data_IF_420085274356
#
_entry.id   IF_420085274356
#
_cell.length_a   1.000
_cell.length_b   1.000
_cell.length_c   1.000
_cell.angle_alpha   90.00
_cell.angle_beta   90.00
_cell.angle_gamma   90.00
#
_symmetry.space_group_name_H-M   'P 1'
#
loop_
_entity.id
_entity.type
_entity.pdbx_description
1 polymer ?
#
# COMPACT_ATOMS: atom_id res chain seq x y z
N UNK A 1 11.58 -74.22 23.31
CA UNK A 1 10.51 -73.61 22.72
C UNK A 1 10.18 -71.87 24.01
N UNK A 2 10.60 -72.10 25.01
CA UNK A 2 10.39 -70.70 26.14
C UNK A 2 11.31 -69.74 26.61
N UNK A 3 12.50 -69.72 26.10
CA UNK A 3 13.63 -69.03 25.65
C UNK A 3 14.04 -68.02 24.81
N UNK A 4 13.04 -67.92 23.80
CA UNK A 4 12.61 -66.77 22.41
C UNK A 4 11.65 -65.79 23.03
N UNK A 5 10.57 -66.13 23.90
CA UNK A 5 10.02 -65.00 24.15
C UNK A 5 10.66 -64.31 24.93
N UNK A 6 11.30 -64.70 26.34
CA UNK A 6 11.61 -63.81 27.25
C UNK A 6 12.09 -62.55 26.53
N UNK A 7 13.30 -63.46 25.68
CA UNK A 7 14.66 -62.14 24.71
C UNK A 7 13.48 -60.85 24.17
N UNK A 8 12.16 -60.98 23.69
CA UNK A 8 11.39 -60.08 22.34
C UNK A 8 10.71 -59.25 23.63
N UNK A 9 10.52 -59.46 24.81
CA UNK A 9 9.58 -58.64 25.66
C UNK A 9 10.54 -57.50 26.08
N UNK A 10 12.02 -58.11 26.82
CA UNK A 10 13.11 -57.22 27.08
C UNK A 10 13.45 -55.67 26.28
N UNK A 11 13.39 -56.45 24.75
CA UNK A 11 13.59 -55.30 23.78
C UNK A 11 12.71 -54.09 23.18
N UNK A 12 11.48 -54.32 23.59
CA UNK A 12 10.35 -53.92 23.44
C UNK A 12 10.00 -52.97 24.73
N UNK A 13 10.68 -53.36 26.01
CA UNK A 13 10.31 -52.19 27.26
C UNK A 13 11.64 -51.08 27.30
N UNK A 14 12.92 -51.87 26.45
CA UNK A 14 14.17 -50.74 26.70
C UNK A 14 13.67 -49.98 25.41
N UNK A 15 12.88 -49.88 24.55
CA UNK A 15 12.38 -48.67 23.58
C UNK A 15 11.60 -48.02 23.71
N UNK A 16 10.82 -48.24 24.49
CA UNK A 16 9.95 -47.26 25.47
C UNK A 16 10.87 -46.19 26.07
N UNK A 17 11.74 -46.32 27.12
CA UNK A 17 12.79 -45.90 27.71
C UNK A 17 13.47 -44.21 26.74
N UNK A 18 13.38 -44.50 25.41
CA UNK A 18 13.88 -43.41 24.82
C UNK A 18 12.92 -42.40 23.92
N UNK A 19 12.09 -42.00 24.80
CA UNK A 19 11.39 -41.19 24.33
C UNK A 19 11.90 -39.91 23.69
N UNK A 20 11.88 -39.12 22.75
CA UNK A 20 12.23 -37.96 22.24
C UNK A 20 12.72 -37.17 22.94
N UNK A 21 13.96 -36.95 23.56
CA UNK A 21 14.73 -35.74 24.25
C UNK A 21 13.99 -33.82 23.52
N UNK A 22 12.59 -33.47 24.07
CA UNK A 22 12.53 -32.52 23.99
C UNK A 22 13.57 -31.65 24.15
N UNK A 23 15.04 -31.16 23.40
CA UNK A 23 15.43 -30.31 23.41
C UNK A 23 15.01 -29.27 24.37
N UNK A 24 15.20 -29.31 25.34
CA UNK A 24 14.66 -27.51 26.40
C UNK A 24 15.85 -26.55 25.25
N UNK A 25 15.55 -25.65 25.00
CA UNK A 25 16.24 -24.52 24.06
C UNK A 25 16.78 -23.84 25.45
N UNK A 26 18.58 -24.22 25.82
CA UNK A 26 18.66 -23.25 26.96
C UNK A 26 18.54 -22.08 26.73
N UNK A 27 17.67 -21.03 27.20
CA UNK A 27 17.37 -19.90 27.42
C UNK A 27 18.86 -18.96 27.84
N UNK A 28 19.77 -18.38 26.70
CA UNK A 28 20.95 -17.67 28.02
C UNK A 28 20.39 -16.76 28.86
N UNK A 29 21.17 -16.82 30.00
CA UNK A 29 20.67 -15.97 31.94
C UNK A 29 21.06 -14.73 30.83
N UNK A 30 21.90 -13.95 29.93
CA UNK A 30 22.05 -12.97 29.49
C UNK A 30 22.07 -12.78 28.50
N UNK A 31 20.73 -12.98 27.87
CA UNK A 31 20.14 -12.54 26.83
C UNK A 31 19.16 -12.03 27.30
N UNK A 32 18.69 -11.01 26.81
CA UNK A 32 17.93 -9.70 26.36
C UNK A 32 16.41 -10.16 26.49
N UNK A 33 15.07 -10.19 26.83
CA UNK A 33 14.03 -10.78 26.53
C UNK A 33 13.70 -10.19 25.57
N UNK A 34 13.39 -10.86 23.91
CA UNK A 34 13.24 -10.09 22.69
C UNK A 34 11.62 -11.21 22.39
N UNK A 35 10.77 -10.30 21.70
CA UNK A 35 9.77 -10.84 21.53
C UNK A 35 10.44 -11.61 19.96
N UNK A 36 9.93 -13.19 20.17
CA UNK A 36 10.34 -14.19 19.59
C UNK A 36 9.44 -15.21 19.02
N UNK A 37 7.97 -15.03 19.94
CA UNK A 37 6.41 -16.14 19.88
C UNK A 37 5.56 -15.53 18.91
N UNK A 38 4.69 -16.18 18.66
CA UNK A 38 3.21 -15.69 18.57
C UNK A 38 2.19 -15.09 19.43
N UNK A 39 1.95 -13.82 19.48
CA UNK A 39 1.20 -12.94 20.90
C UNK A 39 2.05 -12.43 21.68
N UNK A 40 3.28 -12.19 21.29
CA UNK A 40 4.49 -11.15 21.53
C UNK A 40 4.10 -9.55 21.14
N UNK A 41 4.16 -8.80 22.01
CA UNK A 41 3.76 -7.53 21.54
C UNK A 41 5.42 -6.44 21.23
N UNK A 42 5.27 -5.73 19.66
CA UNK A 42 6.46 -5.50 19.78
C UNK A 42 6.24 -3.89 19.31
N UNK A 43 6.89 -2.82 20.24
CA UNK A 43 6.76 -1.25 19.88
C UNK A 43 6.90 -1.10 18.31
N UNK A 44 6.60 -0.52 17.57
CA UNK A 44 6.90 0.01 16.41
C UNK A 44 7.12 1.55 16.36
N UNK A 45 7.81 2.32 16.32
CA UNK A 45 8.67 3.22 15.95
C UNK A 45 8.20 4.03 14.39
N UNK A 46 7.02 4.36 13.84
CA UNK A 46 7.19 5.08 12.75
C UNK A 46 7.59 6.06 11.90
N UNK A 47 8.18 6.05 11.42
CA UNK A 47 9.15 7.36 10.57
C UNK A 47 8.57 7.36 9.15
N UNK A 48 7.61 7.86 8.70
CA UNK A 48 7.60 7.95 7.26
C UNK A 48 7.89 9.15 6.47
N UNK A 49 8.89 9.93 5.56
CA UNK A 49 8.35 10.71 5.20
C UNK A 49 7.96 10.40 3.06
N UNK A 50 7.22 10.64 2.80
CA UNK A 50 6.59 10.44 1.13
C UNK A 50 6.75 11.21 0.39
N UNK A 51 8.01 11.85 -0.21
CA UNK A 51 7.46 13.05 -1.27
C UNK A 51 7.62 12.60 -2.75
N UNK A 52 6.21 12.78 -3.47
CA UNK A 52 6.03 12.33 -4.75
C UNK A 52 5.23 13.65 -5.23
N UNK A 53 6.51 13.82 -6.51
CA UNK A 53 5.78 14.79 -7.57
C UNK A 53 5.31 14.20 -9.06
N UNK A 54 4.55 14.32 -9.58
CA UNK A 54 3.72 13.98 -10.59
C UNK A 54 3.55 15.13 -11.59
N UNK A 55 4.41 15.17 -13.03
CA UNK A 55 4.10 16.27 -13.76
C UNK A 55 3.72 15.64 -14.98
N UNK A 56 2.47 16.35 -15.36
CA UNK A 56 1.91 15.49 -16.75
C UNK A 56 1.68 16.79 -17.46
N UNK A 57 2.10 16.87 -19.20
CA UNK A 57 2.11 17.27 -19.75
C UNK A 57 1.34 16.51 -20.54
N UNK A 58 0.36 17.64 -21.18
CA UNK A 58 -1.02 17.28 -22.46
C UNK A 58 -0.48 18.42 -23.42
N UNK A 59 -0.10 17.78 -24.50
CA UNK A 59 -0.15 18.47 -25.93
C UNK A 59 -1.27 17.61 -26.86
N UNK A 60 -2.05 18.63 -27.43
CA UNK A 60 -3.62 17.95 -28.14
C UNK A 60 -3.37 19.21 -29.22
N UNK A 61 -2.83 18.46 -30.22
CA UNK A 61 -2.77 19.29 -31.41
C UNK A 61 -4.30 18.82 -32.22
N UNK A 62 -4.65 19.18 -32.75
CA UNK A 62 -6.11 19.30 -33.40
C UNK A 62 -6.36 20.47 -34.99
N UNK A 63 -5.93 19.74 -35.82
CA UNK A 63 -6.19 20.86 -37.46
C UNK A 63 -7.19 20.12 -37.75
N UNK A 64 -8.32 20.84 -38.18
CA UNK A 64 -9.36 20.82 -38.91
C UNK A 64 -9.45 21.67 -40.21
N UNK A 65 -9.16 21.09 -41.45
CA UNK A 65 -9.07 21.58 -42.49
C UNK A 65 -10.64 21.90 -43.02
N UNK A 66 -11.55 22.61 -43.01
CA UNK A 66 -13.03 22.65 -44.11
C UNK A 66 -12.88 23.35 -45.19
N UNK A 67 -12.70 22.00 -45.89
CA UNK A 67 -12.77 22.94 -47.51
C UNK A 67 -14.61 22.66 -48.31
N UNK A 68 -15.49 23.57 -48.29
CA UNK A 68 -15.99 23.14 -49.22
C UNK A 68 -16.12 24.23 -50.86
N UNK A 69 -16.03 22.96 -51.75
CA UNK A 69 -16.23 23.67 -53.52
C UNK A 69 -17.45 23.30 -53.90
N UNK A 70 -18.17 24.07 -53.95
CA UNK A 70 -19.47 24.39 -54.80
C UNK A 70 -19.09 24.57 -56.11
N UNK A 71 -19.69 23.44 -56.60
CA UNK A 71 -19.70 23.07 -58.33
C UNK A 71 -20.69 24.07 -59.22
N UNK A 72 -20.65 25.01 -59.81
CA UNK A 72 -21.46 25.88 -60.94
C UNK A 72 -22.76 24.52 -61.23
N UNK A 73 -23.66 24.93 -60.71
CA UNK A 73 -24.73 24.45 -60.98
C UNK A 73 -25.29 24.10 -63.01
N UNK A 74 -25.23 22.74 -63.12
CA UNK A 74 -25.59 22.37 -64.04
C UNK A 74 -26.87 22.45 -64.56
N UNK A 75 -27.70 23.48 -65.22
CA UNK A 75 -29.05 23.54 -65.55
C UNK A 75 -29.68 24.85 -64.80
N UNK A 76 -30.68 25.14 -65.09
CA UNK A 76 -31.32 26.50 -65.21
C UNK A 76 -30.96 27.55 -64.03
N UNK A 77 -30.07 27.04 -62.96
CA UNK A 77 -29.16 27.66 -61.94
C UNK A 77 -27.96 28.71 -62.01
N UNK A 78 -27.51 29.12 -63.63
CA UNK A 78 -26.18 29.44 -64.35
C UNK A 78 -26.09 30.86 -63.33
N UNK A 79 -26.55 31.23 -62.61
CA UNK A 79 -26.57 32.51 -61.99
C UNK A 79 -25.44 32.68 -60.86
N UNK A 80 -25.13 31.43 -60.21
CA UNK A 80 -25.14 31.12 -58.68
C UNK A 80 -23.03 31.40 -59.20
N UNK A 81 -22.55 31.66 -58.92
CA UNK A 81 -20.91 31.89 -58.90
C UNK A 81 -20.36 30.74 -57.99
N UNK A 82 -19.39 30.50 -58.39
CA UNK A 82 -18.70 28.98 -57.82
C UNK A 82 -18.26 29.64 -56.59
N UNK A 83 -18.26 29.30 -55.68
CA UNK A 83 -17.71 29.69 -54.65
C UNK A 83 -16.64 28.62 -54.05
N UNK A 84 -15.24 29.09 -53.25
CA UNK A 84 -14.42 28.26 -52.67
C UNK A 84 -14.63 28.72 -51.51
N UNK A 85 -15.33 28.00 -50.24
CA UNK A 85 -14.89 28.74 -48.97
C UNK A 85 -13.83 27.95 -47.98
N UNK A 86 -13.03 27.91 -47.74
CA UNK A 86 -11.93 27.55 -47.06
C UNK A 86 -11.81 27.76 -45.80
N UNK A 87 -11.72 27.08 -44.00
CA UNK A 87 -11.23 27.63 -43.23
C UNK A 87 -10.65 26.97 -42.19
N UNK A 88 -9.28 27.07 -42.15
CA UNK A 88 -8.13 26.31 -41.51
C UNK A 88 -8.51 26.75 -40.14
N UNK A 89 -8.60 25.66 -39.20
CA UNK A 89 -9.06 26.06 -37.91
C UNK A 89 -7.55 25.16 -37.38
N UNK A 90 -6.70 25.46 -37.01
CA UNK A 90 -5.91 25.31 -35.71
C UNK A 90 -6.08 25.31 -33.99
N UNK A 91 -6.24 24.75 -34.02
CA UNK A 91 -6.25 25.06 -31.97
C UNK A 91 -5.12 24.18 -31.40
N UNK A 92 -4.36 24.43 -30.57
CA UNK A 92 -3.82 24.25 -29.89
C UNK A 92 -4.23 24.08 -28.49
N UNK A 93 -4.26 23.17 -28.04
CA UNK A 93 -4.34 23.03 -25.97
C UNK A 93 -3.38 22.43 -25.51
N UNK A 94 -2.49 23.30 -24.95
CA UNK A 94 -1.23 22.72 -24.11
C UNK A 94 -1.67 22.59 -22.38
N UNK A 95 -1.71 21.59 -21.85
CA UNK A 95 -1.73 21.38 -20.28
C UNK A 95 -0.79 21.18 -19.50
N UNK A 96 -0.52 22.26 -18.70
CA UNK A 96 0.48 21.81 -18.03
C UNK A 96 -0.02 21.11 -15.99
N UNK A 97 0.05 20.44 -15.91
CA UNK A 97 -0.56 19.43 -14.68
C UNK A 97 1.03 19.61 -13.85
N UNK A 98 1.26 20.24 -12.36
CA UNK A 98 1.91 19.47 -11.95
C UNK A 98 1.33 19.31 -10.51
N UNK A 99 1.05 18.47 -9.97
CA UNK A 99 0.61 18.00 -8.70
C UNK A 99 1.98 17.39 -7.41
N UNK A 100 2.28 18.05 -6.39
CA UNK A 100 3.12 17.36 -5.13
C UNK A 100 2.50 17.33 -4.33
N UNK A 101 2.60 15.91 -3.55
CA UNK A 101 2.43 15.71 -2.44
C UNK A 101 3.15 15.28 -1.16
N UNK A 102 3.48 16.23 -0.41
CA UNK A 102 4.20 15.44 0.90
C UNK A 102 3.33 14.77 1.86
N UNK A 103 3.89 13.91 2.45
CA UNK A 103 3.61 13.14 3.61
C UNK A 103 4.33 13.09 4.40
N UNK A 104 3.89 13.23 5.63
CA UNK A 104 5.00 12.58 6.85
C UNK A 104 4.30 12.22 8.22
N UNK A 105 4.75 10.41 8.53
CA UNK A 105 3.85 10.23 9.59
C UNK A 105 5.25 9.77 10.58
N UNK A 106 4.97 10.42 11.92
CA UNK A 106 5.62 9.88 13.13
C UNK A 106 4.59 9.41 14.15
N UNK A 107 4.42 8.36 14.02
CA UNK A 107 4.06 7.64 15.12
C UNK A 107 4.96 6.35 16.31
N UNK A 108 4.23 6.10 16.75
CA UNK A 108 4.93 5.22 18.31
C UNK A 108 3.47 3.98 18.17
N UNK A 109 3.40 2.97 17.86
CA UNK A 109 2.15 2.28 17.88
C UNK A 109 3.00 0.93 18.52
N UNK A 110 1.96 -0.04 19.07
CA UNK A 110 2.30 -1.30 19.85
C UNK A 110 2.01 -2.60 18.39
N UNK A 111 2.53 -3.32 17.74
CA UNK A 111 2.34 -4.43 17.06
C UNK A 111 2.64 -5.70 17.56
N UNK A 112 1.57 -6.69 17.20
CA UNK A 112 1.46 -7.97 17.63
C UNK A 112 2.03 -9.38 16.85
N UNK A 113 2.58 -10.03 17.23
CA UNK A 113 3.21 -10.88 16.33
C UNK A 113 2.19 -11.74 16.29
N UNK A 114 1.85 -12.05 14.98
CA UNK A 114 0.66 -13.17 15.01
C UNK A 114 0.92 -14.24 13.89
N UNK A 115 2.28 -14.40 13.32
CA UNK A 115 2.90 -15.47 12.97
C UNK A 115 4.14 -15.61 12.78
N UNK A 116 5.37 -16.94 13.05
CA UNK A 116 6.85 -16.79 13.00
C UNK A 116 6.58 -17.94 11.75
N UNK A 117 7.26 -17.01 10.55
CA UNK A 117 7.32 -18.15 9.33
C UNK A 117 8.40 -18.70 9.61
N UNK A 118 8.88 -20.06 8.91
CA UNK A 118 10.14 -21.09 8.85
C UNK A 118 11.37 -20.38 8.52
N UNK A 119 11.60 -19.16 8.38
CA UNK A 119 12.53 -18.74 8.67
C UNK A 119 13.08 -18.02 9.42
N UNK A 120 12.27 -18.08 10.78
CA UNK A 120 11.98 -17.60 11.97
C UNK A 120 12.21 -15.63 11.57
N UNK A 121 11.66 -15.29 10.83
CA UNK A 121 10.74 -13.91 10.99
C UNK A 121 9.51 -13.70 11.62
N UNK A 122 9.46 -12.81 11.69
CA UNK A 122 7.72 -12.60 12.88
C UNK A 122 6.94 -11.70 11.93
N UNK A 123 5.88 -11.22 11.71
CA UNK A 123 4.92 -11.43 10.98
C UNK A 123 4.11 -10.85 12.40
N UNK A 124 3.99 -9.13 11.89
CA UNK A 124 3.63 -8.47 12.82
C UNK A 124 2.45 -7.63 12.25
N UNK A 125 1.54 -7.28 13.31
CA UNK A 125 0.16 -6.10 12.82
C UNK A 125 0.09 -5.67 13.63
N UNK A 126 -0.54 -5.02 13.87
CA UNK A 126 -0.61 -3.39 14.92
C UNK A 126 -2.11 -2.67 13.91
N UNK A 127 -2.78 -2.22 14.82
CA UNK A 127 -3.76 -1.14 14.70
C UNK A 127 -3.71 -0.19 15.97
N UNK A 128 -4.17 0.85 15.57
CA UNK A 128 -4.44 2.14 16.41
C UNK A 128 -5.50 2.75 16.02
N UNK A 129 -6.34 2.91 17.00
CA UNK A 129 -7.11 4.54 16.92
C UNK A 129 -7.56 5.21 17.78
N UNK A 130 -7.27 6.58 17.51
CA UNK A 130 -7.37 7.80 17.99
C UNK A 130 -8.39 8.78 17.61
N UNK A 131 -8.77 9.13 18.50
CA UNK A 131 -10.39 10.06 18.41
C UNK A 131 -9.73 11.30 19.06
N UNK A 132 -10.06 12.36 18.16
CA UNK A 132 -9.54 13.87 18.33
C UNK A 132 -10.62 14.99 18.38
N UNK A 133 -11.42 15.44 18.93
CA UNK A 133 -12.72 16.48 18.23
C UNK A 133 -13.42 15.60 17.76
N UNK A 134 -13.94 14.23 17.65
CA UNK A 134 -15.16 13.72 16.73
C UNK A 134 -14.62 13.08 16.00
N UNK A 135 -13.33 13.34 15.46
CA UNK A 135 -12.32 12.74 14.20
C UNK A 135 -11.92 11.38 14.48
N UNK A 136 -12.12 10.25 14.13
CA UNK A 136 -11.54 9.60 14.33
C UNK A 136 -10.37 8.92 13.19
N UNK A 137 -9.19 8.95 13.79
CA UNK A 137 -8.26 8.48 12.87
C UNK A 137 -7.63 7.00 13.62
N UNK A 138 -7.50 6.29 12.26
CA UNK A 138 -7.34 5.06 12.52
C UNK A 138 -5.49 4.56 11.32
N UNK A 139 -4.67 3.90 12.13
CA UNK A 139 -3.54 4.03 11.91
C UNK A 139 -3.30 2.14 12.26
N UNK A 140 -3.20 1.40 10.65
CA UNK A 140 -2.74 0.25 10.64
C UNK A 140 -1.54 -0.24 10.15
N UNK A 141 -0.64 -1.43 10.55
CA UNK A 141 0.88 -1.50 10.15
C UNK A 141 0.57 -3.14 9.91
N UNK A 142 1.17 -3.20 9.07
CA UNK A 142 1.30 -4.60 8.83
C UNK A 142 2.72 -4.74 8.48
N UNK A 143 3.68 -6.34 8.50
CA UNK A 143 4.56 -6.38 7.70
C UNK A 143 5.47 -7.80 8.57
N UNK A 144 6.90 -7.83 8.26
CA UNK A 144 7.49 -8.65 8.19
C UNK A 144 8.74 -8.58 9.74
N UNK A 145 9.36 -8.54 10.27
CA UNK A 145 10.64 -8.74 11.08
C UNK A 145 11.53 -9.54 11.53
N UNK A 146 12.73 -9.24 11.57
CA UNK A 146 13.49 -10.69 12.38
C UNK A 146 13.74 -10.07 13.40
N UNK A 147 13.60 -11.24 14.28
CA UNK A 147 13.87 -11.23 15.83
C UNK A 147 15.56 -10.17 16.42
N UNK A 148 16.76 -9.95 15.48
CA UNK A 148 17.39 -9.69 15.69
C UNK A 148 17.29 -7.94 15.38
N UNK A 149 16.44 -7.35 14.79
CA UNK A 149 15.98 -6.47 14.17
C UNK A 149 15.51 -5.65 15.40
N UNK A 150 15.14 -6.24 16.59
CA UNK A 150 14.24 -6.04 17.56
C UNK A 150 15.47 -5.96 18.91
N UNK A 151 15.29 -4.07 19.11
CA UNK A 151 16.34 -3.88 19.94
C UNK A 151 15.52 -4.75 21.65
N UNK A 152 16.32 -4.39 22.53
CA UNK A 152 16.45 -4.67 24.03
C UNK A 152 15.08 -4.59 24.42
N UNK A 153 14.39 -3.24 24.05
CA UNK A 153 13.28 -2.47 24.71
C UNK A 153 11.82 -3.00 24.06
N UNK A 154 12.08 -4.28 22.97
CA UNK A 154 10.98 -4.58 21.84
C UNK A 154 10.68 -3.51 21.45
N UNK A 155 11.82 -3.06 20.88
CA UNK A 155 11.52 -1.89 19.69
C UNK A 155 12.22 -2.48 18.72
N UNK A 156 11.29 -1.75 17.54
CA UNK A 156 11.57 -1.49 16.09
C UNK A 156 11.44 -0.36 15.11
N UNK A 157 11.90 0.04 14.24
CA UNK A 157 11.56 0.72 13.37
C UNK A 157 11.42 0.40 11.82
N UNK A 158 10.39 1.42 11.39
CA UNK A 158 9.59 1.10 10.26
C UNK A 158 10.17 0.74 9.15
N UNK A 159 11.32 0.96 9.20
CA UNK A 159 12.69 0.57 8.42
C UNK A 159 13.28 -0.31 8.30
N UNK A 160 12.97 -0.97 9.12
CA UNK A 160 13.70 -2.52 9.70
C UNK A 160 12.58 -3.58 9.31
N UNK A 161 11.31 -2.88 9.11
CA UNK A 161 10.28 -3.81 8.67
C UNK A 161 10.37 -4.32 7.24
N UNK A 162 10.61 -5.29 6.71
CA UNK A 162 10.12 -6.23 5.32
C UNK A 162 8.62 -5.83 4.96
N UNK A 163 8.64 -5.71 3.85
CA UNK A 163 7.26 -5.35 3.35
C UNK A 163 6.17 -4.89 4.57
N UNK A 164 6.73 -3.79 5.00
CA UNK A 164 6.21 -3.17 5.31
C UNK A 164 4.31 -2.05 4.45
N UNK A 165 3.11 -2.24 5.04
CA UNK A 165 2.28 -1.72 4.75
C UNK A 165 1.61 -0.95 5.62
N UNK A 166 1.89 0.46 5.89
CA UNK A 166 1.61 1.22 6.82
C UNK A 166 -0.15 2.65 5.85
N UNK A 167 -1.17 1.93 6.69
CA UNK A 167 -2.52 2.34 6.48
C UNK A 167 -2.89 3.47 7.24
N UNK A 168 -2.49 4.94 7.26
CA UNK A 168 -3.54 5.90 7.58
C UNK A 168 -4.72 6.47 7.05
N UNK A 169 -5.76 6.34 7.84
CA UNK A 169 -7.20 6.70 7.68
C UNK A 169 -7.81 7.69 8.78
N UNK A 170 -7.87 9.00 7.91
CA UNK A 170 -8.73 10.14 8.95
C UNK A 170 -9.90 10.00 8.54
N UNK A 171 -11.12 10.37 8.98
CA UNK A 171 -12.50 11.03 9.03
C UNK A 171 -12.21 11.99 9.60
N UNK A 172 -12.37 13.00 8.79
CA UNK A 172 -12.44 14.69 9.56
C UNK A 172 -13.08 15.39 8.41
N UNK A 173 -13.28 16.75 8.86
CA UNK A 173 -13.79 18.13 8.25
C UNK A 173 -12.97 18.33 6.94
N UNK A 174 -11.44 18.09 7.23
CA UNK A 174 -10.52 18.37 5.97
C UNK A 174 -11.09 17.79 5.02
N UNK A 175 -11.08 16.19 5.01
CA UNK A 175 -11.06 15.78 3.53
C UNK A 175 -12.29 15.82 2.56
N UNK A 176 -13.40 16.42 3.00
CA UNK A 176 -14.90 16.58 2.82
C UNK A 176 -14.23 18.34 1.66
N UNK A 177 -13.79 19.21 2.42
CA UNK A 177 -13.23 20.22 1.46
C UNK A 177 -12.13 20.77 0.39
N UNK A 178 -11.74 19.27 -0.26
CA UNK A 178 -10.74 19.07 -1.08
C UNK A 178 -12.06 18.64 -2.76
N UNK A 179 -13.37 17.75 -2.25
CA UNK A 179 -13.80 17.30 -3.37
C UNK A 179 -14.64 18.96 -4.19
N UNK A 180 -14.26 19.34 -5.24
CA UNK A 180 -14.98 20.25 -6.04
C UNK A 180 -16.26 19.91 -5.91
N UNK A 181 -16.89 21.48 -5.64
CA UNK A 181 -18.51 21.58 -6.10
C UNK A 181 -18.86 21.07 -7.27
N UNK A 182 -20.47 20.24 -6.33
CA UNK A 182 -21.69 19.61 -7.49
C UNK A 182 -21.62 21.10 -8.34
N UNK A 183 -21.79 21.76 -8.05
CA UNK A 183 -22.07 23.10 -8.87
C UNK A 183 -20.58 23.55 -10.19
N UNK A 184 -19.10 23.32 -9.47
CA UNK A 184 -18.25 23.33 -10.08
C UNK A 184 -17.87 21.91 -11.20
N UNK A 185 -18.86 20.51 -11.15
CA UNK A 185 -18.75 19.46 -11.93
C UNK A 185 -19.86 19.80 -13.05
N UNK A 186 -21.09 20.80 -12.65
CA UNK A 186 -22.34 21.09 -13.63
C UNK A 186 -21.63 22.11 -14.50
N UNK A 187 -21.55 23.12 -14.07
CA UNK A 187 -20.11 23.92 -15.25
C UNK A 187 -19.33 23.43 -15.93
N UNK A 188 -18.62 22.82 -15.65
CA UNK A 188 -18.12 22.09 -16.48
C UNK A 188 -17.95 21.38 -17.69
N UNK A 189 -19.46 20.66 -17.11
CA UNK A 189 -20.32 19.76 -18.56
C UNK A 189 -20.62 20.85 -19.98
N UNK A 190 -21.29 21.98 -19.18
CA UNK A 190 -22.17 22.70 -19.95
C UNK A 190 -21.18 23.53 -20.98
N UNK A 191 -19.79 23.87 -20.31
CA UNK A 191 -18.76 24.78 -20.86
C UNK A 191 -17.29 24.15 -21.20
#
# INVERSE_FOLDING_TARGET
MKARAIAGIGALVLSALLGPSTGAAYESLYSDVKAAGVGDVVTVVILENTLASNSSKISTDKATTFATTGEQGAGGLDFIPSFSAGADMSRTHEGNGATERRGSIVSKMAAVVTEVNANGCLVIKGEREIVINDEKETLVLTGMVRPRDISTGNVVYSTDIANAQITYKGKGLVTSGSKPSIIARIVSILF
#
